data_IF_361538591644
#
_entry.id   IF_361538591644
#
_cell.length_a   1.000
_cell.length_b   1.000
_cell.length_c   1.000
_cell.angle_alpha   90.00
_cell.angle_beta   90.00
_cell.angle_gamma   90.00
#
_symmetry.space_group_name_H-M   'P 1'
#
loop_
_entity.id
_entity.type
_entity.pdbx_description
1 polymer ?
#
# COMPACT_ATOMS: atom_id res chain seq x y z
N UNK A 1 -8.45 4.44 1.59
CA UNK A 1 -7.92 5.09 0.07
C UNK A 1 -7.04 4.08 -0.43
N UNK A 2 -6.59 3.05 0.24
CA UNK A 2 -5.96 1.89 -0.65
C UNK A 2 -7.00 1.20 -1.53
N UNK A 3 -8.16 0.48 -1.23
CA UNK A 3 -9.15 0.10 -2.40
C UNK A 3 -9.08 1.38 -3.46
N UNK A 4 -9.26 2.35 -3.76
CA UNK A 4 -9.15 3.27 -4.67
C UNK A 4 -7.74 3.86 -5.34
N UNK A 5 -7.06 3.58 -4.63
CA UNK A 5 -5.64 3.83 -4.99
C UNK A 5 -5.02 1.80 -5.61
N UNK A 6 -5.76 0.94 -5.40
CA UNK A 6 -5.02 -0.21 -6.44
C UNK A 6 -6.14 -0.57 -7.09
N UNK A 7 -7.35 0.11 -7.26
CA UNK A 7 -8.82 -0.51 -7.94
C UNK A 7 -9.02 -1.88 -7.21
N UNK A 8 -9.21 -2.00 -6.23
CA UNK A 8 -9.49 -3.68 -5.36
C UNK A 8 -11.20 -3.11 -4.79
N UNK A 9 -11.74 -4.32 -5.05
CA UNK A 9 -12.77 -4.35 -3.49
C UNK A 9 -12.65 -4.75 -2.37
N UNK A 10 -13.34 -4.75 -1.53
CA UNK A 10 -13.02 -5.25 -0.43
C UNK A 10 -13.12 -6.50 -0.38
N UNK A 11 -11.59 -6.81 0.29
CA UNK A 11 -11.31 -8.47 0.87
C UNK A 11 -9.37 -7.97 1.58
N UNK A 12 -9.51 -9.48 1.52
CA UNK A 12 -8.02 -9.83 2.29
C UNK A 12 -6.92 -8.86 2.35
N UNK A 13 -6.67 -8.52 0.74
CA UNK A 13 -5.89 -7.83 0.36
C UNK A 13 -5.64 -5.90 1.00
N UNK A 14 -6.71 -5.78 1.64
CA UNK A 14 -6.33 -4.60 2.46
C UNK A 14 -5.92 -4.35 3.16
N UNK A 15 -5.74 -5.77 4.28
CA UNK A 15 -5.28 -6.24 5.24
C UNK A 15 -3.32 -6.48 4.91
N UNK A 16 -2.68 -6.88 3.99
CA UNK A 16 -1.88 -6.80 3.11
C UNK A 16 -1.24 -5.90 2.80
N UNK A 17 -1.69 -4.88 2.24
CA UNK A 17 -1.63 -3.22 1.68
C UNK A 17 -1.49 -2.58 3.10
N UNK A 18 -2.13 -2.70 4.05
CA UNK A 18 -1.83 -1.94 5.67
C UNK A 18 -0.84 -2.18 5.80
N UNK A 19 -0.69 -4.09 6.07
CA UNK A 19 0.76 -4.06 6.87
C UNK A 19 1.90 -3.50 6.21
N UNK A 20 2.03 -3.92 4.63
CA UNK A 20 3.16 -2.75 3.77
C UNK A 20 3.58 -1.88 4.10
N UNK A 21 2.38 -1.08 4.29
CA UNK A 21 2.40 1.03 4.11
C UNK A 21 2.78 0.65 6.15
N UNK A 22 2.40 -0.11 6.87
CA UNK A 22 3.11 -0.18 8.53
C UNK A 22 4.38 -0.37 8.06
N UNK A 23 5.18 -1.22 7.53
CA UNK A 23 6.23 -1.70 7.48
C UNK A 23 7.27 -0.86 7.15
N UNK A 24 6.65 -0.12 5.88
CA UNK A 24 7.58 1.07 5.43
C UNK A 24 7.34 2.08 5.92
N UNK A 25 6.21 2.45 6.68
CA UNK A 25 6.68 3.28 7.99
C UNK A 25 7.56 2.93 9.06
N UNK A 26 7.89 2.40 9.21
CA UNK A 26 9.09 1.34 10.66
C UNK A 26 9.96 1.72 9.84
N UNK A 27 10.81 1.32 8.42
CA UNK A 27 11.83 1.61 8.01
C UNK A 27 12.35 2.88 7.82
N UNK A 28 11.28 3.56 6.60
CA UNK A 28 11.38 4.93 6.23
C UNK A 28 11.10 6.00 7.22
N UNK A 29 10.18 5.91 8.08
CA UNK A 29 9.35 7.15 8.89
C UNK A 29 8.64 7.70 8.15
N UNK A 30 7.69 8.69 8.27
CA UNK A 30 6.72 8.85 7.86
C UNK A 30 6.68 9.46 6.50
N UNK A 31 5.71 9.08 5.57
CA UNK A 31 6.17 9.29 3.95
C UNK A 31 4.94 10.46 3.97
N UNK A 32 4.77 11.27 2.66
CA UNK A 32 4.24 11.67 2.26
C UNK A 32 3.40 10.85 1.56
N UNK A 33 2.40 11.27 1.51
CA UNK A 33 1.03 10.36 0.73
C UNK A 33 1.06 9.77 -0.68
N UNK A 34 1.77 11.00 -1.74
CA UNK A 34 1.93 10.30 -2.51
C UNK A 34 2.67 9.66 -2.73
N UNK A 35 3.81 9.38 -1.54
CA UNK A 35 4.88 8.41 -1.95
C UNK A 35 4.77 7.12 -1.58
N UNK A 36 3.30 7.60 -0.75
CA UNK A 36 3.11 5.90 0.01
C UNK A 36 2.05 5.06 -1.41
N UNK A 37 1.36 6.22 -1.81
CA UNK A 37 0.52 5.34 -2.61
C UNK A 37 1.23 4.94 -4.10
N UNK A 38 2.27 5.69 -4.33
CA UNK A 38 3.54 5.13 -5.33
C UNK A 38 4.21 3.83 -4.87
N UNK A 39 4.50 3.71 -3.64
CA UNK A 39 5.23 2.13 -3.22
C UNK A 39 4.10 1.26 -2.85
N UNK A 40 2.92 1.45 -3.06
CA UNK A 40 1.50 0.53 -3.08
C UNK A 40 1.24 0.14 -3.83
N UNK A 41 1.23 0.78 -4.96
CA UNK A 41 0.96 0.55 -6.63
C UNK A 41 1.88 -0.26 -6.95
N UNK A 42 3.34 -0.46 -6.25
CA UNK A 42 4.25 -0.91 -6.95
C UNK A 42 4.48 -2.16 -6.47
N UNK A 43 4.17 -2.10 -4.92
CA UNK A 43 3.82 -3.87 -4.62
C UNK A 43 3.12 -4.40 -4.82
N UNK A 44 1.90 -3.60 -5.12
CA UNK A 44 0.71 -4.41 -5.85
C UNK A 44 0.89 -4.98 -7.71
N UNK A 45 1.94 -4.13 -8.06
CA UNK A 45 2.25 -4.73 -9.51
C UNK A 45 3.03 -6.09 -9.09
N UNK A 46 3.76 -5.95 -8.34
CA UNK A 46 4.70 -7.53 -8.31
C UNK A 46 4.49 -8.55 -7.47
N UNK A 47 2.74 -8.79 -6.88
CA UNK A 47 1.75 -9.55 -6.94
C UNK A 47 1.17 -10.19 -8.17
N UNK A 48 1.53 -10.51 -9.09
CA UNK A 48 1.12 -10.82 -10.58
C UNK A 48 1.73 -11.83 -11.09
#
# INVERSE_FOLDING_TARGET
EIMQALGVGPGPVIGKAYAFLLELRLEHGPMEHDAAVAALKEWWAEQS
#
